data_IF_938513692995
#
_entry.id   IF_938513692995
#
_cell.length_a   1.000
_cell.length_b   1.000
_cell.length_c   1.000
_cell.angle_alpha   90.00
_cell.angle_beta   90.00
_cell.angle_gamma   90.00
#
_symmetry.space_group_name_H-M   'P 1'
#
loop_
_entity.id
_entity.type
_entity.pdbx_description
1 polymer ?
#
# COMPACT_ATOMS: atom_id res chain seq x y z
N UNK A 1 28.41 24.73 10.83
CA UNK A 1 28.93 23.83 9.46
C UNK A 1 27.96 22.67 9.93
N UNK A 2 27.93 21.74 11.04
CA UNK A 2 27.50 20.52 11.35
C UNK A 2 25.26 20.29 11.18
N UNK A 3 25.39 21.27 10.98
CA UNK A 3 23.67 20.73 10.89
C UNK A 3 23.02 20.75 9.78
N UNK A 4 23.53 20.97 8.42
CA UNK A 4 23.30 20.42 7.35
C UNK A 4 23.40 19.21 6.61
N UNK A 5 24.13 18.09 7.67
CA UNK A 5 24.52 16.74 7.43
C UNK A 5 23.09 15.92 7.61
N UNK A 6 22.69 15.41 6.66
CA UNK A 6 21.84 13.85 7.33
C UNK A 6 22.08 12.83 7.76
N UNK A 7 21.58 12.22 8.55
CA UNK A 7 22.33 11.37 9.75
C UNK A 7 22.53 9.85 8.71
N UNK A 8 23.29 8.95 8.69
CA UNK A 8 23.05 7.96 8.34
C UNK A 8 21.98 6.93 8.72
N UNK A 9 21.53 7.27 9.92
CA UNK A 9 20.16 6.33 10.39
C UNK A 9 18.96 7.06 9.69
N UNK A 10 19.14 8.34 9.35
CA UNK A 10 17.84 9.32 8.97
C UNK A 10 17.81 8.24 7.41
N UNK A 11 18.71 8.41 6.48
CA UNK A 11 18.77 7.91 5.09
C UNK A 11 18.48 6.15 5.27
N UNK A 12 18.93 5.45 6.14
CA UNK A 12 18.91 4.00 6.28
C UNK A 12 16.86 4.07 6.38
N UNK A 13 16.60 4.85 7.30
CA UNK A 13 15.09 4.43 7.73
C UNK A 13 13.99 4.80 6.30
N UNK A 14 14.75 6.22 5.52
CA UNK A 14 13.93 6.20 4.47
C UNK A 14 14.18 5.32 3.36
N UNK A 15 15.04 4.41 3.43
CA UNK A 15 15.50 3.36 2.05
C UNK A 15 14.50 2.48 2.74
N UNK A 16 14.72 2.12 3.88
CA UNK A 16 13.78 0.94 4.39
C UNK A 16 12.41 0.88 4.17
N UNK A 17 11.91 2.36 4.56
CA UNK A 17 10.49 2.67 3.84
C UNK A 17 10.00 2.78 2.58
N UNK A 18 11.09 3.15 1.69
CA UNK A 18 11.32 3.14 0.40
C UNK A 18 11.19 2.10 -0.72
N UNK A 19 12.08 0.88 0.35
CA UNK A 19 11.74 -0.21 -0.46
C UNK A 19 11.02 -0.88 -0.13
N UNK A 20 10.02 -1.15 0.93
CA UNK A 20 9.06 -1.54 1.43
C UNK A 20 8.06 -1.38 0.46
N UNK A 21 7.73 0.69 0.21
CA UNK A 21 6.89 0.67 -0.88
C UNK A 21 7.17 0.47 -2.28
N UNK A 22 8.87 0.50 -2.81
CA UNK A 22 9.24 0.27 -3.93
C UNK A 22 8.36 -1.23 -4.33
N UNK A 23 9.05 -2.41 -3.49
CA UNK A 23 8.29 -3.68 -3.42
C UNK A 23 7.01 -4.06 -3.76
N UNK A 24 5.97 -3.07 -3.36
CA UNK A 24 4.51 -3.71 -3.18
C UNK A 24 3.97 -2.30 -4.51
N UNK A 25 4.61 -1.37 -5.01
CA UNK A 25 4.43 -0.62 -6.30
C UNK A 25 5.06 -2.31 -7.34
N UNK A 26 6.05 -2.49 -7.32
CA UNK A 26 6.90 -2.76 -8.36
C UNK A 26 5.91 -4.39 -8.32
N UNK A 27 5.48 -5.55 -7.08
CA UNK A 27 5.23 -6.14 -7.13
C UNK A 27 3.34 -5.89 -8.04
N UNK A 28 2.63 -4.67 -7.49
CA UNK A 28 1.50 -4.88 -7.82
C UNK A 28 1.68 -4.54 -9.69
N UNK A 29 2.53 -3.99 -10.03
CA UNK A 29 2.81 -4.52 -11.37
C UNK A 29 3.46 -4.89 -12.44
N UNK A 30 4.40 -5.80 -11.45
CA UNK A 30 4.57 -7.82 -12.24
C UNK A 30 3.22 -8.84 -12.11
N UNK A 31 2.62 -8.17 -11.21
CA UNK A 31 1.24 -9.17 -11.18
C UNK A 31 0.71 -9.15 -12.17
N UNK A 32 0.44 -7.72 -13.32
CA UNK A 32 -0.03 -7.72 -13.87
C UNK A 32 0.10 -8.79 -15.38
N UNK A 33 1.16 -8.87 -15.82
CA UNK A 33 1.75 -9.66 -16.33
C UNK A 33 1.77 -11.18 -16.35
N UNK A 34 1.13 -11.80 -14.95
CA UNK A 34 0.94 -13.00 -14.47
C UNK A 34 -0.39 -13.36 -14.82
N UNK A 35 -1.28 -12.40 -15.61
CA UNK A 35 -2.78 -13.10 -15.44
C UNK A 35 -3.11 -13.46 -16.53
N UNK A 36 -2.30 -14.02 -17.81
CA UNK A 36 -2.57 -15.23 -19.02
C UNK A 36 -2.32 -16.44 -18.26
N UNK A 37 -1.31 -16.57 -17.72
CA UNK A 37 -0.48 -17.75 -16.83
C UNK A 37 -1.28 -18.24 -15.39
N UNK A 38 -2.47 -17.17 -14.78
CA UNK A 38 -2.93 -17.42 -13.87
C UNK A 38 -4.29 -17.81 -13.87
N UNK A 39 -4.97 -17.02 -15.48
CA UNK A 39 -6.42 -17.34 -15.82
C UNK A 39 -5.82 -19.04 -15.88
N UNK A 40 -4.67 -19.62 -16.81
CA UNK A 40 -4.41 -20.65 -17.07
C UNK A 40 -4.69 -21.65 -15.89
N UNK A 41 -3.67 -21.57 -15.19
CA UNK A 41 -2.86 -22.34 -13.83
C UNK A 41 -4.60 -22.48 -13.07
N UNK A 42 -5.26 -21.60 -12.62
CA UNK A 42 -6.85 -21.52 -11.56
C UNK A 42 -7.81 -22.44 -12.50
N UNK A 43 -7.67 -22.05 -14.01
CA UNK A 43 -9.11 -22.52 -14.51
C UNK A 43 -9.96 -21.05 -14.43
N UNK A 44 -9.77 -19.57 -14.29
CA UNK A 44 -10.38 -18.82 -14.07
C UNK A 44 -10.60 -17.49 -15.12
N UNK A 45 -11.58 -17.08 -15.57
CA UNK A 45 -11.98 -16.12 -16.74
C UNK A 45 -10.90 -14.63 -16.11
N UNK A 46 -11.36 -13.66 -17.01
CA UNK A 46 -10.22 -12.44 -17.48
C UNK A 46 -10.89 -11.36 -15.82
N UNK A 47 -12.40 -11.61 -15.66
CA UNK A 47 -12.77 -10.46 -14.55
C UNK A 47 -12.40 -11.48 -13.62
N UNK A 48 -12.45 -12.28 -13.02
CA UNK A 48 -11.65 -13.21 -11.79
C UNK A 48 -10.60 -12.67 -11.47
N UNK A 49 -9.68 -12.73 -12.29
CA UNK A 49 -8.22 -13.11 -12.08
C UNK A 49 -7.74 -10.79 -12.24
N UNK A 50 -8.39 -9.97 -12.20
CA UNK A 50 -8.31 -9.01 -12.01
C UNK A 50 -8.73 -8.51 -10.39
N UNK A 51 -9.50 -9.35 -9.49
CA UNK A 51 -9.41 -9.02 -8.74
C UNK A 51 -8.00 -9.30 -7.66
N UNK A 52 -7.02 -9.80 -8.18
CA UNK A 52 -5.68 -9.91 -7.84
C UNK A 52 -5.41 -8.40 -7.44
N UNK A 53 -5.03 -7.19 -8.12
CA UNK A 53 -4.89 -6.13 -8.24
C UNK A 53 -5.72 -5.94 -7.40
N UNK A 54 -7.48 -5.36 -8.20
CA UNK A 54 -7.85 -4.75 -7.29
C UNK A 54 -8.20 -4.63 -5.91
N UNK A 55 -8.51 -6.11 -5.30
CA UNK A 55 -7.94 -6.03 -3.70
C UNK A 55 -7.14 -5.14 -3.26
N UNK A 56 -6.13 -5.42 -3.97
CA UNK A 56 -4.41 -4.70 -3.31
C UNK A 56 -4.39 -3.30 -3.51
N UNK A 57 -5.12 -3.14 -4.63
CA UNK A 57 -5.29 -1.28 -4.65
C UNK A 57 -6.58 -0.93 -3.63
N UNK A 58 -7.74 -1.66 -3.36
CA UNK A 58 -8.52 -1.12 -2.32
C UNK A 58 -8.35 -1.25 -1.54
N UNK A 59 -7.10 -2.42 -0.93
CA UNK A 59 -6.89 -2.18 0.32
C UNK A 59 -5.94 -0.83 0.46
N UNK A 60 -4.68 -0.74 -0.08
CA UNK A 60 -4.13 0.44 0.05
C UNK A 60 -5.30 1.63 -0.21
N UNK A 61 -5.87 1.80 -1.03
CA UNK A 61 -6.45 3.29 -0.75
C UNK A 61 -7.44 3.28 0.69
N UNK A 62 -8.00 2.00 0.76
CA UNK A 62 -8.51 2.64 2.72
C UNK A 62 -7.40 2.81 3.54
N UNK A 63 -6.36 1.98 3.05
CA UNK A 63 -5.05 2.41 4.21
C UNK A 63 -4.06 3.50 4.13
N UNK A 64 -4.55 4.38 2.77
CA UNK A 64 -3.26 5.48 3.03
C UNK A 64 -4.07 6.68 3.81
N UNK A 65 -5.58 6.52 4.13
CA UNK A 65 -5.94 7.74 4.49
C UNK A 65 -5.58 7.96 6.35
N UNK A 66 -5.76 6.38 6.28
CA UNK A 66 -5.47 6.36 7.80
C UNK A 66 -4.54 6.77 8.20
N UNK A 67 -3.44 7.13 7.81
CA UNK A 67 -1.70 6.98 7.82
C UNK A 67 -1.48 8.37 9.16
N UNK A 68 -2.35 9.60 8.53
CA UNK A 68 -2.64 10.57 9.36
C UNK A 68 -2.68 10.62 10.74
N UNK A 69 -3.88 9.45 11.71
CA UNK A 69 -4.15 8.68 12.53
C UNK A 69 -3.47 8.33 13.02
N UNK A 70 -2.40 7.12 12.43
CA UNK A 70 -1.40 6.01 12.77
C UNK A 70 -0.57 6.82 13.28
N UNK A 71 0.14 7.80 12.47
CA UNK A 71 1.04 8.79 12.78
C UNK A 71 1.15 9.50 14.07
N UNK A 72 -0.35 10.04 14.90
CA UNK A 72 -0.61 10.82 15.67
C UNK A 72 -0.77 9.51 17.15
N UNK A 73 -1.10 8.25 16.90
CA UNK A 73 -1.58 7.30 17.65
C UNK A 73 -0.39 6.45 18.57
N UNK A 74 0.41 6.23 17.02
CA UNK A 74 1.28 5.34 17.17
C UNK A 74 3.23 5.59 16.84
N UNK A 75 4.15 4.78 17.34
CA UNK A 75 5.28 5.01 17.06
C UNK A 75 5.53 4.46 15.63
N UNK A 76 6.33 5.49 14.89
CA UNK A 76 6.95 4.98 13.81
C UNK A 76 7.30 4.09 12.99
N UNK A 77 8.37 3.52 14.08
CA UNK A 77 8.67 1.91 14.26
C UNK A 77 8.07 1.00 14.22
N UNK A 78 6.66 1.22 15.23
CA UNK A 78 5.84 0.01 14.93
C UNK A 78 4.87 -0.01 13.84
N UNK A 79 4.72 1.03 13.56
CA UNK A 79 3.72 1.36 11.92
C UNK A 79 4.45 0.40 11.24
N UNK A 80 5.80 0.78 10.49
CA UNK A 80 6.79 0.15 10.32
C UNK A 80 6.74 -1.13 10.09
N UNK A 81 7.07 -1.90 11.27
CA UNK A 81 7.14 -3.28 11.80
C UNK A 81 5.67 -3.97 11.88
N UNK A 82 4.83 -3.29 11.74
CA UNK A 82 3.26 -3.99 11.38
C UNK A 82 3.15 -4.32 9.35
N UNK A 83 3.45 -2.56 9.26
CA UNK A 83 3.41 -2.80 7.95
C UNK A 83 4.20 -4.09 6.93
N UNK A 84 5.51 -3.55 6.90
CA UNK A 84 6.54 -4.97 6.64
C UNK A 84 6.26 -6.25 7.33
N UNK A 85 5.94 -6.73 8.31
CA UNK A 85 5.41 -7.93 8.65
C UNK A 85 4.27 -8.32 7.77
N UNK A 86 3.42 -7.74 7.76
CA UNK A 86 2.37 -7.42 7.16
C UNK A 86 2.53 -8.21 5.28
N UNK A 87 3.07 -7.27 4.82
CA UNK A 87 3.82 -7.54 3.43
C UNK A 87 4.46 -8.93 3.42
N UNK A 88 5.69 -9.22 3.71
CA UNK A 88 6.41 -10.10 4.11
C UNK A 88 5.48 -12.00 4.40
N UNK A 89 4.08 -11.79 5.34
CA UNK A 89 3.32 -12.44 5.53
C UNK A 89 2.52 -13.01 4.23
N UNK A 90 1.80 -11.44 3.35
CA UNK A 90 1.36 -11.39 2.18
C UNK A 90 1.87 -11.95 1.13
N UNK A 91 3.29 -11.93 0.82
CA UNK A 91 4.08 -12.28 0.16
C UNK A 91 4.56 -13.78 0.50
N UNK A 92 4.57 -14.73 0.96
CA UNK A 92 4.67 -15.92 1.78
C UNK A 92 3.60 -16.60 1.67
N UNK A 93 1.92 -15.94 1.73
CA UNK A 93 1.00 -16.55 1.40
C UNK A 93 1.24 -16.93 -0.46
N UNK A 94 1.07 -15.99 -0.86
CA UNK A 94 1.18 -15.75 -2.53
C UNK A 94 2.23 -16.56 -2.91
N UNK A 95 3.36 -16.72 -2.46
CA UNK A 95 4.40 -17.95 -3.01
C UNK A 95 3.79 -19.28 -2.28
N UNK A 96 3.04 -19.11 -1.78
CA UNK A 96 2.58 -20.51 -1.33
C UNK A 96 1.06 -20.93 -1.16
N UNK A 97 0.36 -19.88 -2.10
CA UNK A 97 -0.91 -20.12 -2.23
C UNK A 97 -0.95 -21.92 -3.50
N UNK A 98 -1.73 -22.07 -3.01
CA UNK A 98 -2.34 -23.46 -3.63
C UNK A 98 -3.95 -23.51 -4.41
N UNK A 99 -4.29 -21.98 -3.90
CA UNK A 99 -5.30 -21.93 -5.12
C UNK A 99 -5.35 -20.37 -5.44
N UNK A 100 -6.56 -19.95 -6.26
CA UNK A 100 -6.72 -18.55 -6.69
C UNK A 100 -7.11 -17.69 -5.37
N UNK A 101 -8.16 -18.24 -4.58
CA UNK A 101 -8.55 -17.27 -2.90
C UNK A 101 -7.32 -17.04 -2.36
N UNK A 102 -6.44 -17.90 -1.95
CA UNK A 102 -4.91 -17.62 -1.40
C UNK A 102 -3.90 -16.58 -2.07
N UNK A 103 -4.12 -16.52 -3.19
CA UNK A 103 -3.45 -15.49 -4.15
C UNK A 103 -4.16 -13.96 -3.47
N UNK A 104 -5.88 -14.08 -3.63
CA UNK A 104 -6.48 -12.83 -3.39
C UNK A 104 -6.28 -12.55 -1.93
N UNK A 105 -6.15 -13.02 -1.16
CA UNK A 105 -5.83 -13.19 0.26
C UNK A 105 -4.38 -12.49 0.36
N UNK A 106 -3.31 -13.21 0.11
CA UNK A 106 -2.03 -12.52 0.27
C UNK A 106 -2.49 -11.23 -0.71
N UNK A 107 -2.73 -11.03 -1.18
CA UNK A 107 -2.77 -9.38 -1.88
C UNK A 107 -3.51 -9.19 -1.22
N UNK A 108 -4.49 -9.21 -0.30
CA UNK A 108 -4.64 -8.14 0.87
C UNK A 108 -4.03 -8.14 1.65
N UNK A 109 -3.25 -8.90 2.58
CA UNK A 109 -2.35 -8.64 3.68
C UNK A 109 -1.19 -7.83 3.11
N UNK A 110 -0.44 -8.16 1.57
CA UNK A 110 0.08 -7.66 1.37
C UNK A 110 -0.16 -5.62 1.31
N UNK A 111 -1.46 -5.81 0.44
CA UNK A 111 -1.66 -4.17 0.89
C UNK A 111 -2.06 -3.37 1.72
N UNK A 112 -2.53 -4.00 2.93
CA UNK A 112 -2.29 -3.65 4.62
C UNK A 112 -0.97 -3.05 4.38
N UNK A 113 -0.03 -3.75 4.30
CA UNK A 113 1.38 -3.67 4.76
C UNK A 113 1.93 -2.57 4.31
N UNK A 114 1.58 -2.47 2.82
CA UNK A 114 2.30 -1.20 1.83
C UNK A 114 1.58 0.06 1.84
N UNK A 115 0.27 0.54 2.07
CA UNK A 115 -0.50 1.24 2.22
C UNK A 115 -0.03 2.32 3.46
N UNK A 116 0.78 1.54 4.12
CA UNK A 116 1.38 2.76 5.45
C UNK A 116 3.19 3.28 4.88
N UNK A 117 3.63 2.63 3.83
CA UNK A 117 4.80 2.50 3.51
C UNK A 117 5.35 4.02 3.06
N UNK A 118 4.68 4.38 2.00
CA UNK A 118 4.46 5.60 1.25
C UNK A 118 4.27 6.88 2.56
N UNK A 119 3.33 6.98 2.77
CA UNK A 119 3.26 8.04 3.87
C UNK A 119 4.32 8.01 5.03
N UNK A 120 4.56 7.22 5.42
CA UNK A 120 5.68 6.87 6.72
C UNK A 120 6.98 7.37 6.05
N UNK A 121 7.64 7.09 4.59
CA UNK A 121 8.78 7.43 4.43
C UNK A 121 8.68 8.97 3.99
N UNK A 122 7.61 9.61 4.05
CA UNK A 122 7.47 10.94 3.90
C UNK A 122 7.30 11.58 5.06
N UNK A 123 6.56 11.37 6.04
CA UNK A 123 6.78 11.69 7.52
C UNK A 123 8.21 11.20 8.20
N UNK A 124 9.13 10.37 7.81
CA UNK A 124 10.41 10.33 8.45
C UNK A 124 11.33 11.65 7.61
N UNK A 125 10.42 11.82 6.29
CA UNK A 125 11.58 12.77 5.41
C UNK A 125 11.48 14.22 6.22
N UNK A 126 9.91 14.44 6.28
CA UNK A 126 9.49 15.86 7.20
C UNK A 126 10.14 16.39 8.23
N UNK A 127 10.01 15.42 9.21
CA UNK A 127 10.58 15.39 10.56
C UNK A 127 12.10 15.12 11.00
N UNK A 128 12.36 14.21 10.13
CA UNK A 128 14.27 13.96 10.36
C UNK A 128 15.14 14.44 9.77
N UNK A 129 14.26 15.38 8.22
CA UNK A 129 15.66 15.70 7.69
C UNK A 129 15.93 16.96 7.60
N UNK A 130 16.98 17.74 7.66
CA UNK A 130 17.12 18.90 7.64
C UNK A 130 16.26 20.40 6.95
N UNK A 131 15.24 20.75 7.37
CA UNK A 131 14.91 21.88 6.62
C UNK A 131 15.28 22.34 5.09
N UNK A 132 16.32 22.48 4.80
CA UNK A 132 17.04 22.94 4.05
C UNK A 132 17.48 21.84 3.05
N UNK A 133 17.27 20.56 2.72
CA UNK A 133 17.33 19.28 2.60
C UNK A 133 15.79 18.66 1.96
N UNK A 134 14.83 18.76 2.49
CA UNK A 134 13.15 18.57 2.62
C UNK A 134 12.79 17.97 1.00
N UNK A 135 13.05 19.23 0.39
CA UNK A 135 12.84 18.61 -1.28
C UNK A 135 13.59 17.92 -1.88
N UNK A 136 14.64 17.82 -1.68
CA UNK A 136 16.07 16.53 -2.15
C UNK A 136 14.92 15.67 -1.72
N UNK A 137 15.25 14.99 -0.85
CA UNK A 137 14.92 13.97 -0.04
C UNK A 137 13.39 13.49 -0.37
N UNK A 138 12.94 14.72 -0.53
CA UNK A 138 11.32 14.03 -1.27
C UNK A 138 11.53 13.80 -2.78
N UNK A 139 12.20 14.54 -3.23
CA UNK A 139 12.60 14.00 -4.65
C UNK A 139 13.03 12.79 -4.68
N UNK A 140 13.86 12.35 -4.05
CA UNK A 140 14.46 10.98 -4.26
C UNK A 140 13.39 10.00 -3.72
N UNK A 141 12.08 10.21 -2.45
CA UNK A 141 11.42 9.66 -2.25
C UNK A 141 10.62 9.13 -3.41
N UNK A 142 10.07 9.95 -3.68
CA UNK A 142 9.23 9.97 -5.44
C UNK A 142 9.75 9.55 -6.32
N UNK A 143 10.81 9.24 -6.55
CA UNK A 143 11.87 8.56 -7.32
C UNK A 143 11.66 7.34 -7.40
N UNK A 144 12.46 6.65 -5.93
CA UNK A 144 12.32 5.33 -5.55
C UNK A 144 10.92 4.93 -6.14
N UNK A 145 9.51 5.56 -5.88
CA UNK A 145 8.14 5.07 -6.18
C UNK A 145 7.79 5.18 -7.55
N UNK A 146 8.50 6.01 -8.25
CA UNK A 146 8.10 6.67 -9.48
C UNK A 146 8.76 5.57 -10.89
N UNK A 147 10.28 5.04 -9.93
CA UNK A 147 10.74 3.78 -10.89
C UNK A 147 9.88 2.47 -10.61
N UNK A 148 9.24 2.48 -9.97
CA UNK A 148 8.90 0.89 -9.43
C UNK A 148 7.45 0.48 -10.75
N UNK A 149 6.96 1.19 -11.14
CA UNK A 149 5.99 0.93 -12.08
C UNK A 149 6.63 0.54 -13.41
N UNK A 150 7.80 1.11 -14.08
CA UNK A 150 8.62 0.77 -15.01
C UNK A 150 9.54 -0.69 -14.62
N UNK A 151 9.77 -0.66 -13.65
CA UNK A 151 10.40 -2.09 -13.68
C UNK A 151 10.06 -3.15 -12.96
N UNK A 152 8.75 -3.05 -12.86
CA UNK A 152 7.78 -3.95 -11.98
C UNK A 152 7.19 -5.43 -13.62
N UNK A 153 7.39 -4.75 -14.52
CA UNK A 153 6.89 -5.22 -15.94
C UNK A 153 7.90 -6.09 -16.01
N UNK A 154 9.24 -5.49 -16.10
CA UNK A 154 10.50 -6.12 -17.14
C UNK A 154 10.62 -7.01 -16.43
N UNK A 155 10.91 -7.07 -14.72
CA UNK A 155 11.30 -8.02 -13.89
C UNK A 155 10.27 -8.89 -13.83
N UNK A 156 9.27 -8.67 -13.47
CA UNK A 156 8.28 -9.54 -13.31
C UNK A 156 8.25 -10.66 -15.07
N UNK A 157 8.06 -10.10 -15.58
CA UNK A 157 7.89 -10.62 -17.10
C UNK A 157 8.82 -11.81 -17.22
N UNK A 158 10.17 -11.18 -17.05
CA UNK A 158 11.70 -11.82 -16.78
C UNK A 158 11.69 -13.22 -15.90
N UNK A 159 11.12 -12.77 -14.47
CA UNK A 159 10.95 -13.91 -13.82
C UNK A 159 9.70 -14.86 -13.69
N UNK A 160 8.80 -14.34 -14.62
CA UNK A 160 7.55 -15.18 -14.63
C UNK A 160 7.90 -16.68 -16.05
N UNK A 161 8.37 -15.52 -16.68
CA UNK A 161 9.32 -16.49 -18.36
C UNK A 161 9.59 -17.53 -17.61
N UNK A 162 11.26 -17.53 -16.60
CA UNK A 162 11.89 -18.45 -16.43
C UNK A 162 12.10 -19.19 -15.24
N UNK A 163 10.99 -18.66 -14.18
CA UNK A 163 11.16 -19.58 -13.14
C UNK A 163 9.50 -19.38 -12.38
N UNK A 164 8.39 -18.93 -13.36
CA UNK A 164 7.03 -18.98 -13.11
C UNK A 164 6.71 -17.99 -12.23
N UNK A 165 5.23 -17.34 -11.92
CA UNK A 165 4.82 -16.09 -11.65
C UNK A 165 5.44 -16.26 -10.05
N UNK A 166 5.51 -17.45 -9.18
CA UNK A 166 5.41 -17.64 -7.50
C UNK A 166 7.17 -16.60 -7.41
N UNK A 167 8.06 -16.72 -8.37
CA UNK A 167 9.28 -16.18 -8.09
C UNK A 167 9.27 -14.54 -8.16
N UNK A 168 8.30 -13.62 -8.35
CA UNK A 168 8.15 -12.45 -8.28
C UNK A 168 8.33 -12.44 -6.41
N UNK A 169 7.34 -13.40 -5.65
CA UNK A 169 7.38 -13.34 -4.24
C UNK A 169 8.68 -14.35 -3.77
N UNK A 170 9.27 -14.89 -4.07
CA UNK A 170 10.33 -15.04 -3.56
C UNK A 170 11.46 -14.23 -3.72
N UNK A 171 11.35 -13.36 -4.87
CA UNK A 171 12.52 -12.39 -4.79
C UNK A 171 12.09 -11.17 -3.68
N UNK A 172 10.79 -11.07 -3.81
CA UNK A 172 10.76 -9.89 -2.96
C UNK A 172 10.72 -9.99 -1.12
N UNK A 173 10.67 -11.50 -1.40
CA UNK A 173 10.90 -11.98 0.42
C UNK A 173 12.17 -11.50 0.62
N UNK A 174 12.96 -11.98 0.50
CA UNK A 174 14.39 -11.62 1.34
C UNK A 174 14.73 -9.69 1.30
N UNK A 175 14.47 -9.06 -0.19
CA UNK A 175 14.22 -7.69 -0.05
C UNK A 175 13.74 -7.08 1.07
N UNK A 176 12.64 -7.61 1.39
CA UNK A 176 11.57 -7.39 2.44
C UNK A 176 11.86 -7.04 3.56
N UNK A 177 12.70 -8.24 4.19
CA UNK A 177 13.22 -9.25 5.35
C UNK A 177 14.75 -7.69 5.76
N UNK A 178 15.66 -7.78 4.63
CA UNK A 178 16.51 -6.72 4.28
C UNK A 178 16.00 -5.56 4.90
N UNK A 179 14.51 -5.00 4.70
CA UNK A 179 13.80 -3.52 4.66
C UNK A 179 13.73 -3.73 6.34
N UNK A 180 13.05 -4.81 6.59
CA UNK A 180 12.35 -5.28 7.84
C UNK A 180 13.70 -4.90 9.08
N UNK A 181 14.66 -5.31 8.99
CA UNK A 181 16.28 -5.32 9.78
C UNK A 181 16.86 -3.88 9.61
N UNK A 182 16.94 -3.06 8.22
CA UNK A 182 16.82 -2.13 8.28
C UNK A 182 16.54 -1.12 8.94
N UNK A 183 15.37 -1.27 9.15
CA UNK A 183 14.21 0.02 9.33
C UNK A 183 14.18 -0.52 11.01
N UNK A 184 14.08 -1.60 11.60
CA UNK A 184 13.98 -1.93 12.83
C UNK A 184 15.54 -1.09 13.48
N UNK A 185 16.91 -0.98 12.73
CA UNK A 185 17.58 -0.26 13.38
C UNK A 185 17.71 1.12 13.37
N UNK A 186 17.43 1.46 12.18
CA UNK A 186 16.93 2.88 11.81
C UNK A 186 16.26 3.72 12.42
N UNK A 187 14.90 3.78 12.47
CA UNK A 187 13.37 4.23 12.45
C UNK A 187 13.76 4.85 13.78
N UNK A 188 13.72 6.04 14.41
CA UNK A 188 13.66 6.49 15.57
C UNK A 188 12.36 7.26 15.91
N UNK A 189 11.95 7.71 16.64
CA UNK A 189 10.58 8.20 17.07
C UNK A 189 10.95 9.60 17.83
N UNK A 190 10.54 11.04 17.05
CA UNK A 190 10.64 12.20 17.22
C UNK A 190 9.66 13.08 18.12
N UNK A 191 8.75 12.93 17.47
CA UNK A 191 7.25 13.03 17.25
C UNK A 191 6.73 12.60 18.97
N UNK A 192 5.79 12.95 19.52
CA UNK A 192 4.97 12.56 20.67
C UNK A 192 3.77 12.13 19.83
N UNK A 193 3.54 10.53 20.82
CA UNK A 193 2.06 9.82 20.54
C UNK A 193 1.07 10.46 21.19
N UNK A 194 -0.32 11.02 20.95
CA UNK A 194 -0.99 11.36 21.58
C UNK A 194 -2.20 10.24 21.85
N UNK A 195 -2.15 9.15 21.10
CA UNK A 195 -3.13 7.97 21.37
C UNK A 195 -4.61 8.56 21.18
N UNK A 196 -4.93 8.65 20.40
CA UNK A 196 -6.13 9.54 19.59
C UNK A 196 -7.01 8.19 19.28
N UNK A 197 -8.09 8.46 20.02
CA UNK A 197 -9.05 7.10 19.62
C UNK A 197 -9.67 7.05 18.10
N UNK A 198 -9.42 5.46 17.56
CA UNK A 198 -9.99 6.23 16.37
C UNK A 198 -11.44 6.06 16.01
N UNK A 199 -11.82 7.42 15.49
CA UNK A 199 -13.07 7.58 14.88
C UNK A 199 -13.65 6.57 13.83
N UNK A 200 -14.57 5.28 14.09
CA UNK A 200 -15.10 4.04 13.92
C UNK A 200 -16.03 4.93 12.22
N UNK A 201 -16.54 5.59 12.70
CA UNK A 201 -17.65 6.37 11.94
C UNK A 201 -16.87 6.80 10.41
N UNK A 202 -15.58 7.35 10.83
CA UNK A 202 -14.66 8.10 9.46
C UNK A 202 -14.24 6.86 9.19
N UNK A 203 -14.02 5.87 9.71
CA UNK A 203 -13.24 4.62 9.22
C UNK A 203 -14.15 3.47 8.09
N UNK A 204 -15.27 3.52 8.17
CA UNK A 204 -16.23 2.90 7.39
C UNK A 204 -16.78 3.38 6.69
N UNK A 205 -16.33 4.87 6.66
CA UNK A 205 -17.01 6.33 5.43
C UNK A 205 -15.37 5.94 4.63
N UNK A 206 -14.55 5.87 4.98
CA UNK A 206 -13.34 5.57 3.98
C UNK A 206 -13.44 4.60 3.81
N UNK A 207 -14.11 3.06 3.62
CA UNK A 207 -13.93 2.06 3.43
C UNK A 207 -15.47 2.00 2.10
N UNK A 208 -16.50 2.62 2.51
CA UNK A 208 -17.52 2.68 1.66
C UNK A 208 -17.45 3.12 1.35
N UNK A 209 -16.57 4.37 0.96
CA UNK A 209 -16.05 5.60 -0.33
C UNK A 209 -15.43 4.51 -1.35
N UNK A 210 -13.97 4.27 -0.75
CA UNK A 210 -13.41 3.38 -1.73
C UNK A 210 -13.92 2.04 -2.12
N UNK A 211 -13.91 1.24 -1.34
CA UNK A 211 -15.49 0.02 -1.97
C UNK A 211 -16.04 -0.05 -2.73
N UNK A 212 -17.05 1.16 -2.97
CA UNK A 212 -18.00 1.97 -3.71
C UNK A 212 -17.86 2.16 -5.05
N UNK A 213 -16.61 3.62 -4.61
CA UNK A 213 -16.10 3.77 -6.13
C UNK A 213 -15.35 2.37 -6.73
N UNK A 214 -14.82 1.90 -6.35
CA UNK A 214 -13.55 0.74 -6.88
C UNK A 214 -14.41 -0.20 -7.67
N UNK A 215 -15.35 -0.89 -6.85
CA UNK A 215 -16.86 -2.07 -7.16
C UNK A 215 -17.42 -1.09 -8.63
N UNK A 216 -17.87 -0.30 -8.47
CA UNK A 216 -18.46 0.76 -9.51
C UNK A 216 -17.63 0.26 -11.13
N UNK A 217 -16.26 1.25 -10.86
CA UNK A 217 -15.69 1.07 -11.94
C UNK A 217 -14.93 -0.49 -12.20
N UNK A 218 -14.75 -1.41 -11.41
CA UNK A 218 -14.98 -2.87 -11.87
C UNK A 218 -16.27 -3.41 -12.65
N UNK A 219 -17.33 -3.22 -11.83
CA UNK A 219 -18.65 -3.72 -12.18
C UNK A 219 -18.76 -3.07 -13.86
N UNK A 220 -18.30 -1.74 -14.13
CA UNK A 220 -18.56 -1.65 -15.40
C UNK A 220 -17.78 -1.99 -16.46
N UNK A 221 -16.83 -3.23 -15.97
CA UNK A 221 -16.23 -4.04 -17.00
C UNK A 221 -17.02 -5.18 -17.62
N UNK A 222 -17.96 -5.36 -16.70
CA UNK A 222 -18.85 -6.85 -16.96
C UNK A 222 -20.20 -5.96 -17.04
N UNK A 223 -20.70 -5.54 -16.87
CA UNK A 223 -22.09 -4.72 -17.11
C UNK A 223 -22.76 -3.45 -17.89
N UNK A 224 -23.81 -2.80 -17.84
CA UNK A 224 -23.89 -2.09 -18.59
C UNK A 224 -23.81 -0.52 -17.61
N UNK A 225 -23.17 0.53 -17.55
CA UNK A 225 -23.68 1.47 -17.24
C UNK A 225 -24.79 1.74 -16.17
N UNK A 226 -26.12 1.28 -16.65
CA UNK A 226 -27.12 1.76 -16.23
C UNK A 226 -27.60 0.08 -15.46
N UNK A 227 -26.93 -0.64 -14.97
CA UNK A 227 -27.00 -1.81 -14.16
C UNK A 227 -27.39 -1.00 -13.00
N UNK A 228 -28.49 -2.10 -11.91
CA UNK A 228 -29.04 -1.90 -10.58
C UNK A 228 -27.62 -2.40 -9.67
N UNK A 229 -26.93 -2.88 -9.94
CA UNK A 229 -25.56 -3.25 -9.15
C UNK A 229 -24.19 -2.06 -9.46
N UNK A 230 -24.06 -1.62 -10.75
CA UNK A 230 -22.81 -0.81 -10.75
C UNK A 230 -23.59 0.27 -9.81
N UNK A 231 -24.56 0.96 -10.46
CA UNK A 231 -25.15 2.38 -9.81
C UNK A 231 -25.58 2.19 -8.32
N UNK A 232 -25.76 0.64 -7.63
CA UNK A 232 -25.85 0.49 -6.12
C UNK A 232 -24.25 0.71 -5.47
N UNK A 233 -23.33 0.56 -6.14
CA UNK A 233 -21.99 0.74 -6.16
C UNK A 233 -21.39 2.20 -5.60
N UNK A 234 -22.16 3.05 -6.97
CA UNK A 234 -21.89 4.01 -6.68
C UNK A 234 -22.33 5.31 -6.24
N UNK A 235 -23.54 4.87 -5.94
CA UNK A 235 -24.35 5.28 -4.48
C UNK A 235 -23.59 5.10 -3.46
N UNK A 236 -23.06 3.79 -3.03
CA UNK A 236 -22.59 3.88 -1.48
C UNK A 236 -21.39 4.22 -1.61
N UNK A 237 -20.70 4.52 -2.55
CA UNK A 237 -19.43 5.67 -2.43
C UNK A 237 -19.65 6.99 -2.30
N UNK A 238 -20.47 7.53 -3.09
CA UNK A 238 -20.59 8.99 -3.00
C UNK A 238 -21.36 9.25 -1.88
N UNK A 239 -22.13 8.42 -0.84
CA UNK A 239 -22.42 8.24 0.30
C UNK A 239 -21.49 7.98 1.48
N UNK A 240 -20.96 7.30 1.04
CA UNK A 240 -19.39 7.25 1.94
C UNK A 240 -18.62 8.26 1.86
N UNK A 241 -18.49 8.81 0.96
CA UNK A 241 -17.69 10.67 1.05
C UNK A 241 -18.75 11.55 1.56
N UNK A 242 -20.26 11.54 1.08
CA UNK A 242 -20.25 12.84 1.66
C UNK A 242 -20.02 12.88 3.22
N UNK A 243 -20.68 11.42 3.91
CA UNK A 243 -20.75 10.87 5.37
C UNK A 243 -19.45 11.28 6.35
N UNK A 244 -17.85 11.08 5.15
CA UNK A 244 -16.60 11.39 5.45
C UNK A 244 -16.23 12.97 5.49
N UNK A 245 -17.25 13.87 4.71
CA UNK A 245 -16.50 14.99 4.45
C UNK A 245 -17.60 15.88 5.90
N UNK A 246 -19.13 15.10 6.14
CA UNK A 246 -19.81 15.67 6.72
C UNK A 246 -18.77 15.20 8.41
N UNK A 247 -18.77 14.03 8.75
CA UNK A 247 -17.45 13.71 9.94
C UNK A 247 -16.73 14.78 9.77
N UNK A 248 -16.08 14.36 9.06
CA UNK A 248 -14.67 15.12 9.14
C UNK A 248 -14.77 16.71 9.38
N UNK A 249 -15.74 17.51 9.20
CA UNK A 249 -16.37 18.78 9.49
C UNK A 249 -16.40 18.79 10.97
N UNK A 250 -16.95 17.50 11.75
CA UNK A 250 -17.22 17.83 13.38
C UNK A 250 -16.35 17.63 14.12
N UNK A 251 -14.81 16.59 13.68
CA UNK A 251 -14.04 16.25 14.24
C UNK A 251 -12.57 17.48 14.22
N UNK A 252 -12.58 18.00 15.85
CA UNK A 252 -11.18 18.95 15.58
C UNK A 252 -9.88 17.68 15.27
N UNK A 253 -10.08 16.63 15.11
CA UNK A 253 -8.70 15.99 14.31
C UNK A 253 -9.26 14.32 13.52
N UNK A 254 -9.91 15.24 12.52
CA UNK A 254 -10.10 14.38 11.36
C UNK A 254 -8.95 13.43 11.11
N UNK A 255 -9.42 12.42 10.22
CA UNK A 255 -8.60 10.93 10.18
C UNK A 255 -8.17 12.12 8.48
N UNK A 256 -8.77 12.40 7.67
CA UNK A 256 -8.21 13.27 6.50
C UNK A 256 -8.54 14.89 6.58
N UNK A 257 -7.67 15.18 6.24
CA UNK A 257 -8.19 17.29 6.65
C UNK A 257 -7.59 17.77 5.50
#
# INVERSE_FOLDING_TARGET
>A
MSQDKISAKVLFAIFATGILSFCGVAGETAMNITFPILMKEFEINTATVQWVTTIYLLVVACVVPLSAYLKRSFKMKSIFLVGNLLSVLGVLIDFLAPSFGFVVLGRLVQGMGVGFALPLMFNIILEQVPKRKIGLMMGVGTLITAIAPAIGPTVGGLLTANFGWRSIFLVQFPILLASLVAGLRSIEQISTVKRETLDIMSLLAIIASFLGLILWIHGLSDHTFFSFSVLGWLVIGALGLVLLVWRSNQLETPIIN
#
